data_IF_192466146963
#
_entry.id   IF_192466146963
#
_cell.length_a   1.000
_cell.length_b   1.000
_cell.length_c   1.000
_cell.angle_alpha   90.00
_cell.angle_beta   90.00
_cell.angle_gamma   90.00
#
_symmetry.space_group_name_H-M   'P 1'
#
loop_
_entity.id
_entity.type
_entity.pdbx_description
1 polymer ?
#
# COMPACT_ATOMS: atom_id res chain seq x y z
N UNK A 1 -2.78 -6.06 0.08
CA UNK A 1 -4.11 -6.77 -0.53
C UNK A 1 -5.56 -6.40 -0.13
N UNK A 2 -5.65 -5.63 1.28
CA UNK A 2 -6.87 -5.33 2.23
C UNK A 2 -7.65 -3.82 1.09
N UNK A 3 -6.58 -3.12 1.26
CA UNK A 3 -6.70 -2.08 0.48
C UNK A 3 -6.44 -2.14 -0.87
N UNK A 4 -6.37 -3.32 -1.60
CA UNK A 4 -6.51 -2.74 -3.24
C UNK A 4 -8.04 -3.30 -3.46
N UNK A 5 -8.42 -4.39 -2.26
CA UNK A 5 -10.05 -4.69 -2.72
C UNK A 5 -10.84 -3.59 -2.45
N UNK A 6 -10.72 -2.80 -1.45
CA UNK A 6 -11.63 -1.99 -1.22
C UNK A 6 -11.57 -0.81 -1.62
N UNK A 7 -10.37 0.11 -2.33
CA UNK A 7 -10.30 1.54 -3.00
C UNK A 7 -8.83 0.76 -4.10
N UNK A 8 -9.00 0.41 -4.52
CA UNK A 8 -7.84 0.11 -6.11
C UNK A 8 -7.47 1.37 -7.03
N UNK A 9 -8.41 2.36 -7.14
CA UNK A 9 -7.97 3.52 -7.46
C UNK A 9 -7.09 3.96 -6.66
N UNK A 10 -7.09 4.19 -5.47
CA UNK A 10 -6.33 5.22 -4.13
C UNK A 10 -5.10 4.58 -4.36
N UNK A 11 -4.88 2.82 -5.02
CA UNK A 11 -3.24 3.18 -4.58
C UNK A 11 -2.91 2.37 -6.34
N UNK A 12 -3.75 2.87 -7.20
CA UNK A 12 -3.16 2.61 -8.70
C UNK A 12 -3.52 1.32 -9.24
N UNK A 13 -4.27 0.96 -8.78
CA UNK A 13 -4.93 -0.61 -9.52
C UNK A 13 -6.11 -0.46 -10.77
N UNK A 14 -5.64 -1.03 -11.66
CA UNK A 14 -6.93 -0.81 -12.69
C UNK A 14 -7.30 -2.47 -12.50
N UNK A 15 -7.97 -3.09 -11.70
CA UNK A 15 -8.62 -4.60 -11.41
C UNK A 15 -10.00 -4.49 -12.00
N UNK A 16 -10.46 -6.02 -13.00
CA UNK A 16 -11.09 -5.87 -13.06
C UNK A 16 -11.94 -7.02 -11.92
N UNK A 17 -13.62 -7.11 -11.86
CA UNK A 17 -13.45 -8.10 -11.08
C UNK A 17 -13.09 -9.23 -10.83
N UNK A 18 -12.90 -10.04 -11.89
CA UNK A 18 -12.20 -11.14 -12.09
C UNK A 18 -10.87 -11.34 -11.57
N UNK A 19 -9.92 -10.17 -11.83
CA UNK A 19 -8.98 -10.15 -11.17
C UNK A 19 -8.53 -9.90 -9.67
N UNK A 20 -9.66 -9.16 -9.17
CA UNK A 20 -9.95 -9.05 -7.59
C UNK A 20 -10.22 -10.66 -6.84
N UNK A 21 -11.10 -11.33 -7.60
CA UNK A 21 -11.79 -12.77 -7.23
C UNK A 21 -10.08 -14.05 -7.33
N UNK A 22 -9.13 -13.59 -8.21
CA UNK A 22 -8.27 -14.24 -8.66
C UNK A 22 -7.10 -13.86 -7.27
N UNK A 23 -7.01 -12.10 -7.17
CA UNK A 23 -6.19 -12.32 -6.01
C UNK A 23 -6.68 -12.85 -4.57
N UNK A 24 -8.19 -12.69 -4.47
CA UNK A 24 -8.90 -13.20 -2.71
C UNK A 24 -8.23 -14.59 -3.19
N UNK A 25 -8.51 -15.35 -3.91
CA UNK A 25 -8.38 -17.12 -4.30
C UNK A 25 -6.51 -16.79 -3.98
N UNK A 26 -6.00 -16.32 -4.54
CA UNK A 26 -4.32 -16.33 -4.41
C UNK A 26 -3.77 -16.67 -2.76
N UNK A 27 -4.48 -15.54 -2.48
CA UNK A 27 -4.04 -15.05 -0.52
C UNK A 27 -5.10 -16.03 0.33
N UNK A 28 -6.45 -16.43 -0.17
CA UNK A 28 -6.68 -17.91 0.44
C UNK A 28 -6.23 -18.96 0.62
N UNK A 29 -5.78 -19.17 -0.47
CA UNK A 29 -4.52 -20.49 -0.73
C UNK A 29 -3.21 -20.31 -0.06
N UNK A 30 -2.73 -19.30 0.18
CA UNK A 30 -1.38 -18.93 0.66
C UNK A 30 -1.68 -19.01 2.42
N UNK A 31 -3.06 -18.57 3.08
CA UNK A 31 -3.29 -18.53 4.02
C UNK A 31 -3.25 -20.44 4.58
N UNK A 32 -3.99 -20.91 3.63
CA UNK A 32 -4.43 -22.84 3.96
C UNK A 32 -3.12 -23.54 4.09
N UNK A 33 -1.97 -23.03 3.49
CA UNK A 33 -0.52 -23.05 3.01
C UNK A 33 0.04 -23.64 4.36
N UNK A 34 -0.29 -22.02 4.89
CA UNK A 34 0.53 -21.49 6.04
C UNK A 34 -0.18 -21.86 7.39
N UNK A 35 -1.09 -22.69 7.23
CA UNK A 35 -2.35 -23.71 8.41
C UNK A 35 -3.19 -22.64 8.93
N UNK A 36 -3.61 -21.82 8.08
CA UNK A 36 -4.61 -21.30 8.62
C UNK A 36 -6.05 -22.10 8.31
N UNK A 37 -6.88 -21.92 8.85
CA UNK A 37 -8.28 -22.67 9.19
C UNK A 37 -9.22 -21.90 8.19
N UNK A 38 -9.42 -22.84 7.35
CA UNK A 38 -10.53 -21.79 6.03
C UNK A 38 -11.49 -20.35 7.18
N UNK A 39 -12.20 -21.16 7.69
CA UNK A 39 -13.17 -20.30 8.69
C UNK A 39 -12.02 -19.04 8.87
N UNK A 40 -11.11 -19.04 9.46
CA UNK A 40 -10.48 -17.39 9.93
C UNK A 40 -9.62 -17.13 8.70
N UNK A 41 -9.66 -17.48 7.34
CA UNK A 41 -9.51 -16.62 6.19
C UNK A 41 -10.38 -15.35 6.09
N UNK A 42 -9.71 -14.77 5.95
CA UNK A 42 -10.24 -12.98 4.68
C UNK A 42 -10.99 -13.32 4.21
N UNK A 43 -9.86 -13.73 3.34
CA UNK A 43 -10.89 -14.24 2.05
C UNK A 43 -11.50 -15.75 1.63
N UNK A 44 -12.58 -15.02 1.18
CA UNK A 44 -13.37 -16.30 1.20
C UNK A 44 -13.84 -16.85 -0.01
N UNK A 45 -14.54 -18.08 -0.19
CA UNK A 45 -15.16 -17.75 -2.18
C UNK A 45 -15.97 -16.93 -2.39
N UNK A 46 -16.95 -15.93 -1.26
CA UNK A 46 -17.68 -14.82 -1.73
C UNK A 46 -16.93 -13.99 -1.51
N UNK A 47 -16.18 -13.17 -3.05
CA UNK A 47 -16.36 -11.73 -3.02
C UNK A 47 -16.83 -10.74 -2.05
N UNK A 48 -18.31 -10.31 -1.80
CA UNK A 48 -19.05 -9.45 -1.12
C UNK A 48 -18.70 -9.63 0.12
N UNK A 49 -18.55 -11.37 0.82
CA UNK A 49 -18.05 -11.47 2.03
C UNK A 49 -16.69 -11.07 2.76
N UNK A 50 -15.59 -11.27 1.39
CA UNK A 50 -14.48 -10.58 1.82
C UNK A 50 -14.27 -9.07 1.88
N UNK A 51 -14.81 -8.44 1.31
CA UNK A 51 -14.81 -7.42 1.20
C UNK A 51 -15.45 -6.93 2.58
N UNK A 52 -16.35 -7.71 3.16
CA UNK A 52 -17.15 -7.13 4.36
C UNK A 52 -16.46 -7.03 5.24
N UNK A 53 -15.15 -8.70 5.37
CA UNK A 53 -14.39 -9.12 6.36
C UNK A 53 -13.69 -7.87 6.44
N UNK A 54 -12.53 -7.39 5.48
CA UNK A 54 -11.51 -6.62 5.52
C UNK A 54 -12.46 -5.35 5.77
N UNK A 55 -13.45 -4.75 5.11
CA UNK A 55 -13.62 -3.58 6.22
C UNK A 55 -14.12 -3.18 7.52
N UNK A 56 -14.47 -4.42 8.35
CA UNK A 56 -14.49 -4.72 9.69
C UNK A 56 -13.37 -4.72 10.23
N UNK A 57 -12.56 -5.45 9.53
CA UNK A 57 -11.06 -5.45 10.10
C UNK A 57 -10.52 -3.62 10.07
N UNK A 58 -10.71 -3.45 9.18
CA UNK A 58 -10.35 -2.03 8.43
C UNK A 58 -10.87 -0.76 9.89
N UNK A 59 -12.08 -0.48 10.17
CA UNK A 59 -13.24 0.28 11.33
C UNK A 59 -12.46 -0.41 12.51
N UNK A 60 -12.21 -1.55 12.79
CA UNK A 60 -12.45 -2.25 14.18
C UNK A 60 -11.01 -1.98 15.15
N UNK A 61 -10.23 -2.24 13.42
CA UNK A 61 -8.72 -2.51 14.01
C UNK A 61 -7.76 -1.50 13.21
N UNK A 62 -7.24 -1.68 12.22
CA UNK A 62 -6.74 -1.04 11.36
C UNK A 62 -6.69 0.42 11.74
N UNK A 63 -8.20 1.17 11.47
CA UNK A 63 -7.94 3.04 11.61
C UNK A 63 -7.63 3.02 13.12
N UNK A 64 -7.77 2.31 14.12
CA UNK A 64 -7.34 2.82 15.46
C UNK A 64 -6.05 2.68 15.94
N UNK A 65 -5.26 1.59 15.06
CA UNK A 65 -3.94 1.36 15.01
C UNK A 65 -3.29 2.66 14.57
N UNK A 66 -3.93 3.06 13.24
CA UNK A 66 -3.18 4.49 12.79
C UNK A 66 -3.43 5.34 12.90
N UNK A 67 -4.21 5.86 13.76
CA UNK A 67 -4.65 7.18 14.67
C UNK A 67 -3.92 6.85 15.75
N UNK A 68 -3.60 5.53 16.92
CA UNK A 68 -2.80 5.50 18.41
C UNK A 68 -1.71 5.07 18.16
N UNK A 69 -0.86 5.60 17.01
CA UNK A 69 0.45 4.84 16.62
C UNK A 69 1.58 5.00 18.12
N UNK A 70 1.98 3.90 18.61
CA UNK A 70 3.21 3.87 19.84
C UNK A 70 4.37 3.95 19.17
N UNK A 71 5.32 4.27 20.01
CA UNK A 71 6.69 4.19 19.76
C UNK A 71 7.79 2.76 18.86
N UNK A 72 6.52 1.47 19.14
CA UNK A 72 7.30 0.78 18.74
C UNK A 72 6.42 0.63 17.14
N UNK A 73 5.34 1.00 16.85
CA UNK A 73 4.99 1.04 15.20
C UNK A 73 6.14 2.27 14.50
N UNK A 74 5.69 3.38 15.45
CA UNK A 74 7.01 4.05 14.65
C UNK A 74 8.09 3.54 14.46
N UNK A 75 8.93 3.32 15.55
CA UNK A 75 9.87 2.35 15.25
C UNK A 75 10.06 0.97 13.93
N UNK A 76 9.33 0.33 14.08
CA UNK A 76 9.27 -0.61 13.03
C UNK A 76 8.61 0.24 11.35
N UNK A 77 7.70 1.13 11.59
CA UNK A 77 7.65 1.51 10.37
C UNK A 77 9.41 2.61 9.76
N UNK A 78 9.57 2.71 10.84
CA UNK A 78 10.79 3.52 9.83
C UNK A 78 11.66 2.98 9.86
N UNK A 79 11.99 1.57 10.56
CA UNK A 79 13.30 0.36 10.20
C UNK A 79 12.76 -0.21 8.65
N UNK A 80 11.14 -0.71 8.59
CA UNK A 80 10.56 -0.56 7.30
C UNK A 80 11.35 0.03 5.90
N UNK A 81 10.81 1.40 6.20
CA UNK A 81 11.23 2.21 4.94
C UNK A 81 12.74 2.33 4.94
N UNK A 82 13.48 2.28 6.01
CA UNK A 82 14.66 2.19 5.81
C UNK A 82 15.25 0.96 5.61
N UNK A 83 14.68 -0.42 5.66
CA UNK A 83 15.39 -1.09 4.81
C UNK A 83 14.95 -1.55 2.96
N UNK A 84 13.72 -0.82 2.87
CA UNK A 84 13.13 -0.48 1.45
C UNK A 84 13.60 0.44 0.30
N UNK A 85 14.89 1.39 1.23
CA UNK A 85 14.90 2.92 0.31
C UNK A 85 15.72 2.36 -0.76
N UNK A 86 16.29 1.09 -1.01
CA UNK A 86 17.02 0.92 -2.07
C UNK A 86 16.22 0.25 -3.37
N UNK A 87 14.78 0.07 -2.69
CA UNK A 87 14.33 -0.84 -3.89
C UNK A 87 13.49 0.78 -4.17
N UNK A 88 12.97 1.40 -3.23
CA UNK A 88 12.28 2.91 -3.49
C UNK A 88 12.45 3.87 -3.41
N UNK A 89 13.08 5.10 -4.31
CA UNK A 89 13.25 6.28 -4.30
C UNK A 89 12.81 7.11 -3.35
N UNK A 90 10.91 6.95 -3.56
CA UNK A 90 9.70 7.57 -3.15
C UNK A 90 9.70 7.02 -0.97
N UNK A 91 10.40 6.84 -1.03
CA UNK A 91 10.00 6.42 0.91
C UNK A 91 10.11 7.51 1.61
N UNK A 92 9.36 8.22 1.86
CA UNK A 92 9.17 9.34 3.03
C UNK A 92 8.64 8.98 4.24
N UNK A 93 8.90 8.74 5.00
CA UNK A 93 8.03 8.44 6.26
C UNK A 93 6.37 9.43 6.75
N UNK A 94 6.65 10.65 6.71
CA UNK A 94 5.41 11.49 6.45
C UNK A 94 4.70 11.15 5.42
N UNK A 95 5.50 11.24 4.65
CA UNK A 95 4.76 10.87 3.32
C UNK A 95 3.74 9.70 2.92
N UNK A 96 4.39 8.73 3.49
CA UNK A 96 3.79 7.05 3.46
C UNK A 96 2.36 7.05 4.77
N UNK A 97 2.36 7.37 5.93
CA UNK A 97 1.81 7.32 7.00
C UNK A 97 0.74 8.74 6.68
N UNK A 98 0.70 9.72 5.61
CA UNK A 98 -0.47 10.43 5.27
C UNK A 98 -1.08 9.68 4.32
N UNK A 99 -0.37 8.46 3.28
CA UNK A 99 -1.24 8.04 2.20
C UNK A 99 -1.61 6.52 3.01
N UNK A 100 -0.97 6.26 4.18
CA UNK A 100 -1.53 4.99 5.44
C UNK A 100 -2.99 6.01 5.11
N UNK A 101 -3.20 6.90 6.07
CA UNK A 101 -4.08 7.32 6.72
C UNK A 101 -5.29 7.61 5.31
N UNK A 102 -4.94 7.95 5.00
CA UNK A 102 -6.03 8.71 3.70
C UNK A 102 -6.60 7.13 3.31
N UNK A 103 -5.52 6.37 2.89
CA UNK A 103 -6.66 4.78 1.94
C UNK A 103 -7.11 4.02 3.20
N UNK A 104 -6.72 4.49 4.45
CA UNK A 104 -7.46 3.63 5.98
C UNK A 104 -8.78 4.57 5.80
N UNK A 105 -9.02 5.50 5.38
CA UNK A 105 -10.39 6.38 5.61
C UNK A 105 -10.01 7.24 6.83
N UNK A 106 -9.23 7.64 7.12
CA UNK A 106 -8.88 8.51 8.45
C UNK A 106 -10.02 9.70 8.07
N UNK A 107 -10.10 10.56 9.00
CA UNK A 107 -10.57 11.96 8.97
C UNK A 107 -9.12 12.96 9.33
N UNK A 108 -9.61 13.63 8.28
CA UNK A 108 -8.23 15.12 8.15
C UNK A 108 -7.25 14.32 6.75
N UNK A 109 -6.77 12.95 6.27
CA UNK A 109 -6.12 12.75 5.57
C UNK A 109 -6.32 12.75 4.15
N UNK A 110 -7.57 13.77 3.45
CA UNK A 110 -8.18 13.81 2.60
C UNK A 110 -6.78 14.51 1.52
N UNK A 111 -6.54 13.94 0.34
CA UNK A 111 -5.71 15.00 -0.60
C UNK A 111 -6.29 16.12 -1.63
N UNK A 112 -7.25 14.91 -2.46
CA UNK A 112 -8.05 15.31 -3.39
C UNK A 112 -9.38 16.42 -2.57
N UNK A 113 -9.39 17.47 -3.40
CA UNK A 113 -11.03 18.98 -2.92
C UNK A 113 -11.86 17.73 -2.36
N UNK A 114 -12.12 17.04 -3.33
CA UNK A 114 -13.63 15.86 -3.41
C UNK A 114 -13.60 14.70 -2.18
N UNK A 115 -12.30 14.63 -1.31
CA UNK A 115 -11.88 14.18 -0.16
C UNK A 115 -12.16 14.64 0.82
N UNK A 116 -12.33 15.70 0.44
CA UNK A 116 -12.12 16.94 2.06
C UNK A 116 -13.55 17.26 2.43
N UNK A 117 -13.54 16.82 3.61
CA UNK A 117 -14.83 17.34 4.49
C UNK A 117 -14.74 18.66 5.26
N UNK A 118 -16.02 19.51 4.65
CA UNK A 118 -16.37 20.62 5.17
C UNK A 118 -16.36 20.88 6.86
N UNK A 119 -14.98 21.80 7.03
CA UNK A 119 -14.96 21.72 8.98
C UNK A 119 -13.80 20.73 9.30
N UNK A 120 -12.73 20.41 8.69
CA UNK A 120 -12.01 19.17 8.93
C UNK A 120 -10.70 19.71 8.76
N UNK A 121 -9.77 19.83 9.70
CA UNK A 121 -8.48 20.43 10.06
C UNK A 121 -7.61 18.87 9.58
N UNK A 122 -6.93 19.46 7.88
CA UNK A 122 -5.86 18.85 6.87
C UNK A 122 -4.71 18.92 7.73
N UNK A 123 -4.08 17.16 8.22
CA UNK A 123 -3.22 16.85 8.18
C UNK A 123 -2.10 17.33 7.28
N UNK A 124 -2.49 16.95 6.42
CA UNK A 124 -1.01 18.26 4.85
C UNK A 124 -0.35 19.06 5.33
N UNK A 125 -1.17 19.86 6.20
CA UNK A 125 -0.39 20.81 6.81
C UNK A 125 0.57 20.77 7.83
N UNK A 126 0.62 20.01 8.43
CA UNK A 126 1.50 19.25 9.54
C UNK A 126 2.42 18.91 8.62
N UNK A 127 2.58 18.30 7.47
CA UNK A 127 3.73 17.69 6.32
C UNK A 127 5.06 19.08 6.38
N UNK A 128 6.06 18.49 6.67
CA UNK A 128 7.33 19.57 5.95
C UNK A 128 7.51 19.17 4.61
N UNK A 129 7.70 20.02 3.82
CA UNK A 129 8.14 20.72 2.57
C UNK A 129 8.37 19.44 1.72
N UNK A 130 9.61 18.42 2.32
CA UNK A 130 10.26 17.56 1.61
C UNK A 130 9.10 16.49 1.91
N UNK A 131 8.58 15.96 2.44
CA UNK A 131 7.56 14.78 2.47
C UNK A 131 6.24 15.48 1.76
N UNK A 132 5.91 16.43 1.66
CA UNK A 132 4.84 17.21 0.70
C UNK A 132 4.75 16.92 -0.79
N UNK A 133 6.20 17.26 -0.65
CA UNK A 133 6.86 17.12 -2.15
C UNK A 133 6.97 15.25 -2.76
N UNK A 134 6.99 14.55 -1.76
CA UNK A 134 7.27 13.19 -1.95
C UNK A 134 5.88 12.75 -1.99
N UNK A 135 5.33 13.21 -1.68
CA UNK A 135 3.75 12.59 -1.54
C UNK A 135 2.89 13.73 -2.57
N UNK A 136 2.96 14.46 -3.45
CA UNK A 136 3.14 14.79 -4.97
C UNK A 136 3.09 13.95 -5.83
N UNK A 137 4.05 13.31 -5.74
CA UNK A 137 4.55 12.46 -6.86
C UNK A 137 4.44 11.33 -6.48
N UNK A 138 4.20 10.60 -5.42
CA UNK A 138 3.56 9.41 -5.31
C UNK A 138 1.79 9.54 -5.79
N UNK A 139 1.31 10.40 -5.31
CA UNK A 139 0.01 10.49 -5.78
C UNK A 139 -0.21 10.87 -7.16
N UNK A 140 0.61 11.42 -7.89
CA UNK A 140 0.59 11.56 -9.20
C UNK A 140 0.55 10.47 -9.63
N UNK A 141 1.47 9.95 -9.62
CA UNK A 141 2.13 8.52 -9.72
C UNK A 141 0.93 7.55 -10.02
N UNK A 142 0.37 6.91 -8.85
CA UNK A 142 -0.47 6.29 -8.42
C UNK A 142 -2.15 6.41 -9.18
N UNK A 143 -2.47 7.73 -8.85
CA UNK A 143 -4.09 8.02 -9.31
C UNK A 143 -4.25 8.83 -10.51
N UNK A 144 -3.07 9.47 -11.17
CA UNK A 144 -3.26 9.90 -12.29
C UNK A 144 -2.59 9.40 -13.51
N UNK A 145 -1.31 8.60 -13.36
CA UNK A 145 -0.38 8.46 -14.32
C UNK A 145 -0.43 6.86 -14.91
N UNK A 146 -0.86 5.77 -13.27
CA UNK A 146 -1.13 4.91 -13.83
C UNK A 146 -2.33 4.37 -14.41
N UNK A 147 -3.35 5.66 -14.49
CA UNK A 147 -4.69 5.50 -14.80
C UNK A 147 -4.19 5.62 -16.42
N UNK A 148 -2.90 5.64 -17.27
CA UNK A 148 -2.76 6.26 -18.25
C UNK A 148 -2.64 4.50 -19.08
N UNK A 149 -2.70 3.83 -19.57
CA UNK A 149 -2.12 2.51 -20.35
C UNK A 149 -0.66 2.51 -20.70
N UNK A 150 -0.36 3.33 -21.90
CA UNK A 150 1.03 3.84 -22.00
C UNK A 150 2.04 4.13 -20.68
N UNK A 151 1.72 4.61 -19.98
CA UNK A 151 2.61 5.09 -18.63
C UNK A 151 2.58 4.35 -17.68
N UNK A 152 1.27 2.94 -17.37
CA UNK A 152 1.23 2.19 -16.67
C UNK A 152 2.35 0.64 -17.47
N UNK A 153 2.22 0.80 -18.61
CA UNK A 153 2.88 -0.15 -19.07
C UNK A 153 4.39 -0.11 -18.93
N UNK A 154 5.09 1.57 -19.53
CA UNK A 154 6.09 1.65 -18.91
C UNK A 154 6.85 1.59 -17.63
N UNK A 155 5.78 2.24 -16.66
CA UNK A 155 6.16 2.11 -15.59
C UNK A 155 6.37 0.51 -14.89
N UNK A 156 5.43 -0.47 -15.08
CA UNK A 156 5.52 -1.32 -14.73
C UNK A 156 7.04 -2.34 -15.40
N UNK A 157 6.87 -1.95 -16.41
CA UNK A 157 8.04 -2.63 -17.29
C UNK A 157 9.80 -1.96 -16.66
N UNK A 158 9.71 -0.24 -16.08
CA UNK A 158 10.93 -0.31 -15.26
C UNK A 158 11.04 -0.91 -14.40
N UNK A 159 9.65 -1.15 -13.44
CA UNK A 159 9.80 -1.70 -12.03
C UNK A 159 10.17 -2.95 -11.95
N UNK A 160 9.54 -3.46 -13.37
CA UNK A 160 10.25 -5.24 -12.70
C UNK A 160 11.46 -5.53 -13.40
N UNK A 161 11.95 -4.98 -14.53
CA UNK A 161 13.62 -4.81 -15.01
C UNK A 161 14.38 -4.00 -13.72
N UNK A 162 14.19 -3.02 -12.53
CA UNK A 162 14.63 -3.18 -11.79
C UNK A 162 15.20 -3.71 -10.52
N UNK A 163 13.80 -4.47 -10.08
CA UNK A 163 13.61 -5.46 -9.34
C UNK A 163 14.66 -6.60 -9.90
N UNK A 164 14.30 -7.15 -10.88
CA UNK A 164 15.23 -8.32 -11.72
C UNK A 164 16.63 -8.12 -11.53
N UNK A 165 16.91 -6.69 -11.67
CA UNK A 165 18.69 -6.63 -11.34
C UNK A 165 19.17 -6.17 -10.33
N UNK A 166 18.45 -5.76 -9.16
CA UNK A 166 18.83 -6.03 -7.62
C UNK A 166 19.10 -7.15 -7.37
N UNK A 167 18.30 -8.17 -7.75
CA UNK A 167 18.43 -9.67 -7.50
C UNK A 167 19.59 -10.51 -8.17
N UNK A 168 19.87 -9.58 -9.60
CA UNK A 168 20.55 -10.25 -10.04
C UNK A 168 22.28 -9.51 -9.20
N UNK A 169 22.51 -8.27 -9.21
CA UNK A 169 23.33 -7.90 -8.10
C UNK A 169 23.00 -8.66 -6.51
N UNK A 170 22.30 -8.66 -6.10
CA UNK A 170 22.35 -9.73 -4.87
C UNK A 170 22.54 -11.19 -5.02
N UNK A 171 22.70 -11.77 -5.72
CA UNK A 171 22.78 -12.99 -6.04
C UNK A 171 24.72 -12.80 -6.53
N UNK A 172 25.04 -11.95 -7.11
CA UNK A 172 26.45 -11.60 -7.34
C UNK A 172 27.22 -11.22 -6.44
N UNK A 173 26.74 -10.84 -5.63
CA UNK A 173 27.57 -9.96 -4.30
C UNK A 173 27.25 -10.54 -3.27
N UNK A 174 26.67 -12.19 -3.13
CA UNK A 174 26.44 -13.14 -2.00
C UNK A 174 27.32 -14.62 -2.74
N UNK A 175 27.90 -14.67 -3.61
CA UNK A 175 28.69 -14.91 -4.45
C UNK A 175 30.11 -15.03 -3.95
N UNK A 176 30.50 -13.32 -4.27
CA UNK A 176 31.54 -13.04 -4.20
C UNK A 176 31.93 -12.76 -2.86
N UNK A 177 30.76 -12.77 -1.41
CA UNK A 177 31.14 -12.70 -0.18
C UNK A 177 31.17 -14.24 0.29
N UNK A 178 31.08 -15.16 -0.42
CA UNK A 178 31.23 -16.34 -0.03
C UNK A 178 30.44 -16.60 1.34
N UNK A 179 29.24 -16.42 1.20
CA UNK A 179 27.66 -16.73 1.94
C UNK A 179 26.80 -17.77 1.50
#
# INVERSE_FOLDING_TARGET
MGYVILNPEKVGSKTSPQDLEALCHFWRVLGFLLGLEDRFNVCTPNMEETIARIDQIQRKHLKSALTNRDDKFERAAEALLAGLWCFNLLLDHGALMFAAGRVAGLPGYGYWSAEKLAGEESHYRQLGWKSRGVLFVILSIHEVMLQKDWFRNIFNWILLTLGQFVIVVSNVVLKILKV
#
